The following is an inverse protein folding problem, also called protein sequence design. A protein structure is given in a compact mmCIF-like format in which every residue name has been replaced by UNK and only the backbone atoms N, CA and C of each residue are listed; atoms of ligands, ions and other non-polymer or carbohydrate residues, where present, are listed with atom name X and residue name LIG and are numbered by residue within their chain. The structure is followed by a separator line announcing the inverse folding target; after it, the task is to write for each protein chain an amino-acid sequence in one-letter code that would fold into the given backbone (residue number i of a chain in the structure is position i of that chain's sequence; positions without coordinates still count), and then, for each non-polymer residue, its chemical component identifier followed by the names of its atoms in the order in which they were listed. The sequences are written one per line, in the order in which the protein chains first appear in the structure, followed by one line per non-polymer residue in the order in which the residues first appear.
data_IF_667542623430
#
_entry.id   IF_667542623430
#
_cell.length_a   1.000
_cell.length_b   1.000
_cell.length_c   1.000
_cell.angle_alpha   90.00
_cell.angle_beta   90.00
_cell.angle_gamma   90.00
#
_symmetry.space_group_name_H-M   'P 1'
#
loop_
_entity.id
_entity.type
_entity.pdbx_description
1 polymer ?
#
# COMPACT_ATOMS: atom_id res chain seq x y z
N UNK A 1 -13.03 -22.00 -17.08
CA UNK A 1 -13.74 -20.16 -17.53
C UNK A 1 -15.12 -20.09 -16.70
N UNK A 2 -14.88 -19.94 -15.55
CA UNK A 2 -16.72 -19.43 -14.55
C UNK A 2 -15.90 -19.17 -13.09
N UNK A 3 -16.81 -18.10 -12.40
CA UNK A 3 -17.11 -18.33 -11.56
C UNK A 3 -15.69 -18.34 -10.23
N UNK A 4 -14.99 -17.01 -9.59
CA UNK A 4 -14.84 -16.46 -8.64
C UNK A 4 -15.21 -15.08 -8.34
N UNK A 5 -16.13 -14.32 -8.45
CA UNK A 5 -16.88 -13.10 -7.49
C UNK A 5 -17.58 -14.14 -5.99
N UNK A 6 -16.66 -14.78 -5.64
CA UNK A 6 -16.99 -15.47 -4.02
C UNK A 6 -16.65 -13.71 -3.27
N UNK A 7 -17.91 -12.83 -2.32
CA UNK A 7 -18.05 -12.44 -1.26
C UNK A 7 -17.14 -12.97 -0.41
N UNK A 8 -15.83 -12.72 -0.64
CA UNK A 8 -14.73 -13.38 0.50
C UNK A 8 -13.34 -14.03 -0.23
N UNK A 9 -12.14 -13.19 0.29
CA UNK A 9 -11.05 -13.21 0.05
C UNK A 9 -10.59 -14.16 -1.32
N UNK A 10 -10.11 -13.59 -2.40
CA UNK A 10 -9.34 -13.82 -3.43
C UNK A 10 -8.13 -14.95 -3.02
N UNK A 11 -8.31 -15.73 -2.53
CA UNK A 11 -7.03 -16.49 -1.99
C UNK A 11 -6.58 -17.55 -2.90
N UNK A 12 -6.15 -16.74 -4.26
CA UNK A 12 -5.19 -17.28 -5.46
C UNK A 12 -4.20 -17.93 -4.69
N UNK A 13 -3.19 -17.14 -4.09
CA UNK A 13 -1.55 -17.19 -3.50
C UNK A 13 -1.59 -18.69 -2.59
N UNK A 14 -2.87 -19.65 -2.08
CA UNK A 14 -2.74 -20.84 -1.99
C UNK A 14 -2.49 -21.90 -2.94
N UNK A 15 -2.74 -21.38 -3.84
CA UNK A 15 -2.41 -22.41 -4.96
C UNK A 15 -0.73 -21.85 -5.43
N UNK A 16 0.01 -20.88 -5.29
CA UNK A 16 0.84 -20.32 -5.67
C UNK A 16 2.28 -21.02 -4.19
N UNK A 17 3.07 -22.30 -4.94
CA UNK A 17 4.05 -22.65 -4.02
C UNK A 17 5.26 -21.50 -3.23
N UNK A 18 5.48 -22.07 -1.71
CA UNK A 18 6.20 -21.05 -0.92
C UNK A 18 6.99 -20.14 -1.43
N UNK A 19 8.08 -20.98 -2.38
CA UNK A 19 9.20 -20.42 -3.30
C UNK A 19 8.58 -18.89 -4.13
N UNK A 20 7.72 -19.63 -4.88
CA UNK A 20 6.65 -17.79 -5.62
C UNK A 20 6.33 -17.27 -4.76
N UNK A 21 5.58 -17.40 -3.41
CA UNK A 21 5.24 -16.35 -2.54
C UNK A 21 6.67 -15.73 -1.81
N UNK A 22 7.93 -16.53 -1.45
CA UNK A 22 8.59 -15.66 -1.19
C UNK A 22 9.47 -15.13 -2.32
N UNK A 23 9.30 -14.90 -3.25
CA UNK A 23 10.32 -14.42 -4.96
C UNK A 23 8.98 -13.19 -4.77
N UNK A 24 8.00 -13.31 -4.59
CA UNK A 24 7.07 -12.06 -4.27
C UNK A 24 6.49 -11.30 -3.55
N UNK A 25 7.43 -11.85 -2.58
CA UNK A 25 7.68 -10.89 -1.12
C UNK A 25 9.11 -10.10 -1.12
N UNK A 26 9.74 -11.07 -1.82
CA UNK A 26 11.11 -9.76 -1.62
C UNK A 26 11.01 -9.21 -2.94
N UNK A 27 10.24 -8.84 -4.13
CA UNK A 27 9.75 -8.22 -4.80
C UNK A 27 8.84 -6.80 -4.16
N UNK A 28 8.14 -7.51 -3.33
CA UNK A 28 7.25 -6.50 -2.69
C UNK A 28 8.13 -5.57 -1.69
N UNK A 29 8.66 -6.34 -0.65
CA UNK A 29 9.64 -5.22 0.51
C UNK A 29 10.71 -4.71 -0.75
N UNK A 30 11.06 -4.36 -2.06
CA UNK A 30 11.71 -3.43 -2.79
C UNK A 30 11.03 -2.67 -3.16
N UNK A 31 9.91 -3.10 -4.11
CA UNK A 31 9.14 -1.92 -4.76
C UNK A 31 7.92 -1.45 -3.79
N UNK A 32 8.01 -1.20 -2.45
CA UNK A 32 6.91 -0.86 -1.71
C UNK A 32 7.85 0.40 -1.30
N UNK A 33 9.06 -0.04 -0.87
CA UNK A 33 10.39 1.20 -0.16
C UNK A 33 10.71 2.12 -1.61
N UNK A 34 10.25 1.90 -3.07
CA UNK A 34 10.57 2.81 -4.09
C UNK A 34 9.35 3.35 -4.40
N UNK A 35 9.09 4.68 -4.80
CA UNK A 35 8.42 4.83 -5.70
C UNK A 35 7.73 4.72 -6.98
N UNK A 36 7.86 2.96 -6.96
CA UNK A 36 7.98 2.63 -8.61
C UNK A 36 6.54 1.48 -8.63
N UNK A 37 5.19 1.64 -7.59
CA UNK A 37 4.03 0.97 -7.52
C UNK A 37 4.28 -0.37 -7.24
N UNK A 38 4.36 -0.84 -6.03
CA UNK A 38 4.65 -1.99 -5.71
C UNK A 38 2.76 -3.29 -6.08
N UNK A 39 2.11 -2.36 -5.74
CA UNK A 39 0.66 -3.26 -6.18
C UNK A 39 0.55 -3.21 -7.76
N UNK A 40 0.90 -2.41 -8.49
CA UNK A 40 1.32 -3.09 -9.98
C UNK A 40 2.24 -4.34 -10.16
N UNK A 41 3.71 -4.50 -9.55
CA UNK A 41 4.44 -5.53 -9.97
C UNK A 41 3.50 -6.94 -9.36
N UNK A 42 3.07 -6.43 -8.22
CA UNK A 42 2.35 -7.92 -7.38
C UNK A 42 1.38 -7.83 -8.93
N UNK A 43 1.08 -7.57 -10.32
CA UNK A 43 0.00 -8.02 -10.55
C UNK A 43 0.70 -8.21 -12.16
N UNK A 44 1.95 -7.74 -12.44
CA UNK A 44 2.17 -7.42 -13.74
C UNK A 44 3.21 -8.78 -13.35
N UNK A 45 4.49 -9.13 -12.74
CA UNK A 45 4.86 -10.72 -12.66
C UNK A 45 4.43 -11.18 -12.60
N UNK A 46 3.42 -11.90 -11.84
CA UNK A 46 2.67 -13.42 -12.13
C UNK A 46 2.34 -13.15 -13.59
N UNK A 47 1.43 -12.42 -13.97
CA UNK A 47 1.16 -12.17 -15.83
C UNK A 47 1.94 -12.77 -16.52
N UNK A 48 3.11 -12.28 -16.25
CA UNK A 48 4.45 -12.29 -17.62
C UNK A 48 4.91 -14.14 -17.48
N UNK A 49 5.14 -14.15 -15.78
CA UNK A 49 5.28 -15.40 -15.39
C UNK A 49 4.70 -16.85 -15.92
N UNK A 50 2.83 -16.23 -16.15
CA UNK A 50 2.02 -17.15 -16.44
C UNK A 50 1.41 -18.00 -15.21
N UNK A 51 1.88 -17.43 -13.96
CA UNK A 51 1.36 -17.80 -12.47
C UNK A 51 0.03 -16.98 -12.19
N UNK A 52 -0.55 -17.76 -11.55
CA UNK A 52 -1.88 -17.27 -11.05
C UNK A 52 -1.84 -16.05 -10.29
N UNK A 53 -3.07 -14.96 -10.36
CA UNK A 53 -3.24 -13.90 -9.59
C UNK A 53 -3.28 -14.40 -8.33
N UNK A 54 -2.25 -13.72 -7.64
CA UNK A 54 -1.64 -13.90 -6.21
C UNK A 54 -3.41 -13.51 -5.02
N UNK A 55 -4.11 -12.18 -6.28
CA UNK A 55 -5.34 -12.24 -5.27
C UNK A 55 -5.18 -10.52 -4.73
N UNK A 56 -5.80 -9.72 -4.49
CA UNK A 56 -6.24 -8.51 -3.78
C UNK A 56 -5.54 -8.47 -2.26
N UNK A 57 -6.40 -9.52 -1.75
CA UNK A 57 -6.04 -10.26 -0.50
C UNK A 57 -4.54 -10.27 -0.02
N UNK A 58 -3.61 -11.04 -1.08
CA UNK A 58 -2.53 -11.70 -0.62
C UNK A 58 -1.23 -9.88 -0.89
N UNK A 59 -1.84 -9.36 -2.02
CA UNK A 59 -1.56 -8.08 -2.11
C UNK A 59 -1.85 -6.84 -0.80
N UNK A 60 -3.03 -7.01 -0.16
CA UNK A 60 -2.96 -6.47 0.99
C UNK A 60 -2.08 -6.97 2.11
N UNK A 61 -1.90 -8.18 2.19
CA UNK A 61 -1.43 -9.05 3.64
C UNK A 61 0.32 -8.59 3.55
N UNK A 62 0.33 -8.75 2.23
CA UNK A 62 2.43 -8.72 1.63
C UNK A 62 2.56 -6.82 2.21
N UNK A 63 1.14 -5.76 1.92
CA UNK A 63 1.72 -4.42 2.00
C UNK A 63 2.00 -4.40 3.77
N UNK A 64 1.29 -5.27 4.78
CA UNK A 64 0.80 -4.93 6.19
C UNK A 64 2.02 -5.45 6.71
N UNK A 65 3.06 -6.42 5.80
CA UNK A 65 4.29 -6.96 6.01
C UNK A 65 5.10 -5.98 6.18
N UNK A 66 5.16 -5.11 5.03
CA UNK A 66 6.06 -4.26 4.71
C UNK A 66 6.10 -3.07 5.71
N UNK A 67 4.69 -2.67 5.95
CA UNK A 67 4.95 -1.72 7.10
C UNK A 67 5.07 -2.19 8.10
N UNK A 68 4.75 -2.96 8.75
CA UNK A 68 4.95 -4.02 9.52
C UNK A 68 6.64 -3.76 9.95
N UNK A 69 7.38 -4.27 8.91
CA UNK A 69 8.91 -4.00 8.67
C UNK A 69 9.69 -2.85 9.04
N UNK A 70 8.74 -1.93 8.29
CA UNK A 70 9.24 -0.03 8.62
C UNK A 70 8.94 0.21 10.11
N UNK A 71 8.00 -0.26 10.62
CA UNK A 71 7.73 0.11 11.88
C UNK A 71 8.47 -0.68 12.84
N UNK A 72 8.97 -1.83 12.58
CA UNK A 72 10.24 -2.30 13.46
C UNK A 72 11.67 -1.67 13.33
N UNK A 73 11.90 -1.16 12.22
CA UNK A 73 12.64 -0.34 11.92
C UNK A 73 12.64 0.52 12.65
N UNK A 74 12.07 1.85 12.27
CA UNK A 74 11.95 2.78 13.04
C UNK A 74 11.33 3.02 14.06
N UNK A 75 11.11 1.48 15.43
CA UNK A 75 10.43 1.70 16.51
C UNK A 75 10.93 2.92 17.36
N UNK A 76 11.79 3.01 17.82
CA UNK A 76 12.18 4.37 18.64
C UNK A 76 11.50 5.79 17.86
N UNK A 77 11.65 6.14 17.02
CA UNK A 77 10.81 7.47 16.31
C UNK A 77 9.33 7.21 16.46
N UNK A 78 8.78 6.01 16.27
CA UNK A 78 7.79 5.53 16.31
C UNK A 78 7.06 5.81 17.58
N UNK A 79 7.58 5.58 18.37
CA UNK A 79 7.30 5.72 19.96
C UNK A 79 7.67 7.09 20.22
N UNK A 80 8.49 7.87 20.23
CA UNK A 80 9.00 8.98 20.48
C UNK A 80 7.92 9.99 19.74
N UNK A 81 7.31 9.87 18.49
CA UNK A 81 5.88 10.00 18.09
C UNK A 81 4.69 10.11 18.78
N UNK A 82 4.49 8.95 19.28
CA UNK A 82 3.54 8.91 20.17
C UNK A 82 3.41 9.25 21.47
N UNK A 83 4.41 8.89 22.42
CA UNK A 83 4.58 8.99 23.52
C UNK A 83 4.86 10.54 23.73
N UNK A 84 5.88 11.25 22.94
CA UNK A 84 6.23 12.51 22.81
C UNK A 84 5.08 13.63 22.07
N UNK A 85 3.86 13.06 21.65
CA UNK A 85 2.76 13.93 21.25
C UNK A 85 1.79 13.84 22.75
N UNK A 86 1.73 12.64 23.45
CA UNK A 86 0.91 12.79 24.81
C UNK A 86 1.43 13.64 25.78
N UNK A 87 3.13 13.41 26.11
CA UNK A 87 3.33 14.37 26.58
C UNK A 87 3.62 15.87 26.25
N UNK A 88 3.77 16.35 25.23
CA UNK A 88 3.07 17.43 25.03
C UNK A 88 2.20 18.24 24.97
N UNK A 89 1.20 17.24 24.75
CA UNK A 89 -0.27 17.46 25.33
C UNK A 89 -0.52 18.09 26.42
N UNK A 90 0.12 16.53 27.27
CA UNK A 90 0.09 17.43 29.07
C UNK A 90 1.14 18.37 29.18
N UNK A 91 1.86 18.95 28.44
CA UNK A 91 2.93 20.07 29.06
C UNK A 91 2.43 21.32 28.10
N UNK A 92 1.07 21.04 27.83
CA UNK A 92 0.72 22.23 26.55
C UNK A 92 1.85 22.68 25.69
N UNK A 93 2.68 21.94 25.31
CA UNK A 93 3.80 22.55 24.39
C UNK A 93 3.48 22.22 23.44
N UNK A 94 2.73 22.55 22.27
CA UNK A 94 1.57 23.01 20.95
C UNK A 94 2.72 23.21 20.07
N UNK A 95 4.68 23.47 20.56
CA UNK A 95 5.58 23.50 19.57
C UNK A 95 6.33 22.48 19.51
N UNK A 96 6.10 21.57 20.04
CA UNK A 96 6.75 20.53 20.32
C UNK A 96 6.92 20.09 18.75
N UNK A 97 7.95 18.77 18.03
CA UNK A 97 8.31 18.22 16.86
C UNK A 97 7.38 17.53 16.86
N UNK A 98 7.24 16.53 17.67
CA UNK A 98 7.15 15.33 17.81
C UNK A 98 5.46 15.83 17.40
N UNK A 99 4.84 16.30 18.06
CA UNK A 99 3.38 17.01 18.44
C UNK A 99 3.03 17.69 16.92
N UNK A 100 3.88 18.02 16.11
CA UNK A 100 3.40 18.51 15.21
C UNK A 100 3.42 17.54 13.71
N UNK A 101 4.44 16.85 13.88
CA UNK A 101 4.34 15.55 12.94
C UNK A 101 3.44 14.57 13.57
N UNK A 102 2.68 14.20 14.36
CA UNK A 102 1.67 13.90 14.66
C UNK A 102 0.40 14.28 13.79
N UNK A 103 0.13 15.59 14.50
CA UNK A 103 -0.68 16.26 13.36
C UNK A 103 -0.48 16.07 11.92
N UNK A 104 0.78 16.37 11.47
CA UNK A 104 0.74 16.62 9.66
C UNK A 104 0.61 14.77 9.68
N UNK A 105 0.79 13.83 10.22
CA UNK A 105 0.40 12.79 9.81
C UNK A 105 -1.23 12.23 9.75
N UNK A 106 -2.10 13.04 10.67
CA UNK A 106 -3.52 12.92 10.48
C UNK A 106 -4.10 13.83 9.77
N UNK A 107 -3.39 15.14 9.68
CA UNK A 107 -4.24 15.53 8.49
C UNK A 107 -3.86 15.57 7.18
N UNK A 108 -2.66 14.26 6.79
CA UNK A 108 -2.48 13.81 5.48
C UNK A 108 -3.34 12.95 5.31
N UNK A 109 -3.25 11.92 6.47
CA UNK A 109 -4.46 11.08 6.30
C UNK A 109 -5.83 10.78 6.08
N UNK A 110 -6.53 11.70 6.78
CA UNK A 110 -8.26 11.77 6.36
C UNK A 110 -8.15 12.00 4.93
N UNK A 111 -7.56 13.06 4.39
CA UNK A 111 -8.27 12.86 2.42
C UNK A 111 -7.85 11.43 1.82
N UNK A 112 -7.27 10.98 1.89
CA UNK A 112 -7.10 8.90 1.95
C UNK A 112 -8.05 8.65 2.21
N UNK A 113 -8.04 8.27 3.76
CA UNK A 113 -9.48 7.81 4.05
C UNK A 113 -10.54 7.76 3.50
N UNK A 114 -11.02 9.39 3.40
CA UNK A 114 -12.27 10.04 2.62
C UNK A 114 -12.42 9.55 1.50
N UNK A 115 -11.30 9.62 0.22
CA UNK A 115 -11.26 9.12 -0.57
C UNK A 115 -11.39 7.87 -1.23
N UNK A 116 -10.55 7.11 -0.38
CA UNK A 116 -10.48 5.54 -0.07
C UNK A 116 -12.21 4.75 -0.06
N UNK A 117 -12.78 5.74 0.92
CA UNK A 117 -14.03 5.31 1.29
C UNK A 117 -14.69 5.39 0.28
N UNK A 118 -14.94 6.73 0.04
CA UNK A 118 -15.53 7.20 -1.64
C UNK A 118 -16.10 6.55 -2.50
N UNK A 119 -14.61 5.72 -3.14
CA UNK A 119 -14.26 4.93 -4.07
C UNK A 119 -14.16 2.95 -4.29
N UNK A 120 -14.07 2.99 -2.79
CA UNK A 120 -14.40 2.01 -2.51
C UNK A 120 -15.45 0.91 -3.32
N UNK A 121 -16.67 1.44 -3.28
CA UNK A 121 -18.21 0.67 -3.92
C UNK A 121 -17.14 1.30 -5.34
N UNK A 122 -16.62 1.36 -6.41
CA UNK A 122 -16.03 2.00 -7.50
C UNK A 122 -14.94 0.89 -7.95
N UNK A 123 -13.62 1.30 -6.76
CA UNK A 123 -12.79 -0.09 -6.93
C UNK A 123 -12.92 -1.52 -6.52
N UNK A 124 -14.14 -2.04 -5.93
CA UNK A 124 -14.46 -3.37 -5.82
C UNK A 124 -15.43 -3.38 -6.38
N UNK A 125 -15.89 -2.65 -7.29
CA UNK A 125 -16.77 -3.47 -7.99
C UNK A 125 -16.54 -4.66 -8.96
N UNK A 126 -17.12 -5.89 -9.13
CA UNK A 126 -16.69 -7.17 -9.97
C UNK A 126 -16.52 -6.16 -11.69
N UNK A 127 -15.44 -6.44 -12.31
CA UNK A 127 -15.08 -6.16 -13.43
C UNK A 127 -14.61 -4.13 -13.44
N UNK A 128 -14.51 -3.89 -12.57
CA UNK A 128 -14.07 -2.35 -12.53
C UNK A 128 -12.90 -2.02 -13.32
N UNK A 129 -13.41 -1.29 -14.39
CA UNK A 129 -12.18 -0.91 -15.42
C UNK A 129 -10.60 -0.49 -14.29
N UNK A 130 -11.03 0.32 -13.94
CA UNK A 130 -10.24 1.10 -12.83
C UNK A 130 -8.96 -0.06 -12.41
N UNK A 131 -9.27 -1.34 -12.25
CA UNK A 131 -8.06 -2.66 -12.13
C UNK A 131 -7.53 -3.19 -13.36
N UNK A 132 -8.29 -2.80 -14.56
CA UNK A 132 -7.16 -3.43 -15.91
C UNK A 132 -5.91 -2.91 -15.67
N UNK A 133 -5.45 -3.59 -16.33
CA UNK A 133 -3.82 -3.23 -16.68
C UNK A 133 -3.66 -1.91 -17.28
N UNK A 134 -4.48 -1.87 -18.44
CA UNK A 134 -4.19 -0.34 -18.63
C UNK A 134 -4.37 0.72 -17.64
N UNK A 135 -4.89 0.60 -17.09
CA UNK A 135 -5.75 1.90 -15.98
C UNK A 135 -4.19 1.47 -15.08
N UNK A 136 -3.82 0.26 -14.46
CA UNK A 136 -2.58 0.59 -13.89
C UNK A 136 -1.46 1.00 -14.60
N UNK A 137 -1.09 1.14 -15.82
CA UNK A 137 -0.57 1.20 -16.69
C UNK A 137 -0.04 2.94 -16.80
N UNK A 138 -1.50 3.42 -17.06
CA UNK A 138 -1.40 5.43 -17.13
C UNK A 138 -1.16 5.58 -15.75
N UNK A 139 -1.65 4.99 -14.51
CA UNK A 139 -1.33 5.48 -13.67
C UNK A 139 0.25 5.46 -12.81
N UNK A 140 0.93 4.80 -13.58
CA UNK A 140 2.70 5.02 -13.56
C UNK A 140 2.91 5.90 -14.57
N UNK A 141 2.46 5.66 -15.68
CA UNK A 141 3.17 7.11 -16.12
C UNK A 141 2.95 8.24 -15.70
N UNK A 142 1.55 8.29 -15.30
CA UNK A 142 1.46 8.85 -14.06
C UNK A 142 1.97 9.89 -13.66
N UNK A 143 2.27 8.62 -12.61
CA UNK A 143 3.34 8.71 -11.30
C UNK A 143 4.72 9.00 -11.79
N UNK A 144 5.46 8.56 -12.90
CA UNK A 144 6.46 9.35 -13.61
C UNK A 144 6.63 10.38 -14.06
N UNK A 145 5.75 11.14 -14.50
CA UNK A 145 5.63 12.52 -15.22
C UNK A 145 5.49 13.35 -13.83
N UNK A 146 4.48 13.24 -12.58
CA UNK A 146 4.70 14.19 -11.35
C UNK A 146 6.14 13.89 -10.92
N UNK A 147 6.56 12.54 -10.64
CA UNK A 147 8.35 12.70 -9.85
C UNK A 147 8.99 13.31 -10.90
N UNK A 148 9.09 13.38 -12.19
CA UNK A 148 9.71 14.48 -12.64
C UNK A 148 9.84 15.59 -12.72
N UNK A 149 7.93 16.34 -12.52
CA UNK A 149 8.07 17.18 -13.02
C UNK A 149 8.52 18.11 -10.88
N UNK A 150 8.79 16.98 -10.06
CA UNK A 150 9.05 17.31 -8.70
C UNK A 150 10.48 17.80 -8.45
N UNK A 151 11.12 17.28 -9.83
CA UNK A 151 12.62 17.56 -9.99
C UNK A 151 13.09 18.88 -9.83
N UNK A 152 12.57 19.29 -10.89
CA UNK A 152 12.29 20.26 -11.83
C UNK A 152 12.03 21.83 -10.79
#
# INVERSE_FOLDING_TARGET
MTDVCTQGLDTGFVRLGYAKVAFLGIVQGITELLPISSTAHMRIVPAVLGWQDPGSAFSAAMQLAALAAVISYFWSDVRDVLFGSIAAIARHDFGDRYFRLAISIILATIPIIIAGLALSGVLNACNSPLRGLAVIGWACIAMAILLALAEI
#
